data_IF_727654967057
#
_entry.id   IF_727654967057
#
_cell.length_a   1.000
_cell.length_b   1.000
_cell.length_c   1.000
_cell.angle_alpha   90.00
_cell.angle_beta   90.00
_cell.angle_gamma   90.00
#
_symmetry.space_group_name_H-M   'P 1'
#
loop_
_entity.id
_entity.type
_entity.pdbx_description
1 polymer ?
#
# COMPACT_ATOMS: atom_id res chain seq x y z
N UNK A 1 5.01 56.27 -25.30
CA UNK A 1 3.80 54.96 -25.67
C UNK A 1 2.64 56.07 -26.05
N UNK A 2 2.15 57.42 -25.91
CA UNK A 2 1.69 58.15 -26.84
C UNK A 2 1.33 57.80 -28.17
N UNK A 3 2.66 58.71 -28.81
CA UNK A 3 3.01 58.21 -30.73
C UNK A 3 3.01 56.73 -30.68
N UNK A 4 3.46 55.78 -30.53
CA UNK A 4 3.12 54.23 -31.00
C UNK A 4 1.25 53.79 -30.62
N UNK A 5 0.53 54.76 -29.91
CA UNK A 5 -0.60 54.17 -29.71
C UNK A 5 -1.54 54.68 -30.83
N UNK A 6 -1.25 56.53 -31.16
CA UNK A 6 -1.85 57.19 -32.48
C UNK A 6 -1.34 56.59 -33.40
N UNK A 7 -0.14 56.12 -33.99
CA UNK A 7 0.69 55.39 -34.95
C UNK A 7 -0.86 53.91 -34.86
N UNK A 8 -0.88 53.42 -34.12
CA UNK A 8 -1.53 51.95 -34.07
C UNK A 8 -3.26 52.58 -34.30
N UNK A 9 -3.90 53.36 -33.65
CA UNK A 9 -5.29 53.57 -33.85
C UNK A 9 -5.12 54.14 -35.51
N UNK A 10 -4.28 54.84 -36.00
CA UNK A 10 -4.33 55.08 -37.11
C UNK A 10 -4.21 54.19 -38.41
N UNK A 11 -3.19 52.98 -38.04
CA UNK A 11 -3.05 51.89 -38.67
C UNK A 11 -4.70 51.23 -38.96
N UNK A 12 -5.56 50.73 -37.48
CA UNK A 12 -6.58 50.33 -37.05
C UNK A 12 -7.50 50.70 -38.14
N UNK A 13 -7.68 52.50 -38.47
CA UNK A 13 -9.02 53.12 -38.87
C UNK A 13 -9.02 52.73 -40.15
N UNK A 14 -7.95 52.31 -41.01
CA UNK A 14 -8.04 52.54 -42.78
C UNK A 14 -7.99 50.83 -42.90
N UNK A 15 -7.94 50.32 -42.09
CA UNK A 15 -8.01 48.72 -42.48
C UNK A 15 -9.19 47.87 -42.05
N UNK A 16 -10.09 47.64 -42.81
CA UNK A 16 -11.46 47.40 -42.40
C UNK A 16 -11.55 45.54 -42.29
N UNK A 17 -10.30 44.71 -43.09
CA UNK A 17 -9.99 43.27 -41.94
C UNK A 17 -9.46 43.17 -40.86
N UNK A 18 -8.65 44.28 -40.14
CA UNK A 18 -8.04 44.47 -38.89
C UNK A 18 -9.22 45.31 -38.38
N UNK A 19 -10.30 45.80 -38.82
CA UNK A 19 -11.42 45.64 -37.80
C UNK A 19 -12.36 44.49 -37.05
N UNK A 20 -12.21 43.96 -38.35
CA UNK A 20 -13.01 42.48 -38.35
C UNK A 20 -12.61 41.44 -37.40
N UNK A 21 -11.11 41.29 -37.55
CA UNK A 21 -10.30 40.55 -36.46
C UNK A 21 -10.44 40.86 -35.02
N UNK A 22 -10.30 42.15 -34.75
CA UNK A 22 -9.98 42.82 -33.89
C UNK A 22 -11.15 41.95 -33.29
N UNK A 23 -12.37 42.56 -33.31
CA UNK A 23 -14.05 42.44 -32.89
C UNK A 23 -14.35 41.13 -33.16
N UNK A 24 -14.04 39.68 -33.79
CA UNK A 24 -13.74 38.65 -33.82
C UNK A 24 -12.88 38.54 -32.45
N UNK A 25 -11.61 38.29 -32.50
CA UNK A 25 -10.73 38.33 -31.35
C UNK A 25 -11.54 38.83 -29.84
N UNK A 26 -12.24 39.95 -29.69
CA UNK A 26 -12.91 40.40 -28.80
C UNK A 26 -14.08 39.56 -28.15
N UNK A 27 -14.97 39.30 -29.66
CA UNK A 27 -16.22 38.31 -29.25
C UNK A 27 -15.46 36.77 -28.90
N UNK A 28 -14.80 36.07 -29.37
CA UNK A 28 -14.08 35.34 -29.01
C UNK A 28 -14.03 35.11 -27.28
N UNK A 29 -12.99 36.32 -26.76
CA UNK A 29 -12.61 36.38 -25.56
C UNK A 29 -14.02 36.11 -24.68
N UNK A 30 -14.99 37.13 -24.78
CA UNK A 30 -15.98 37.43 -24.13
C UNK A 30 -16.53 36.20 -23.94
N UNK A 31 -16.91 35.11 -24.79
CA UNK A 31 -17.99 34.24 -24.77
C UNK A 31 -16.73 33.25 -24.56
N UNK A 32 -15.90 33.36 -24.60
CA UNK A 32 -15.02 32.50 -22.90
C UNK A 32 -14.74 32.33 -21.60
N UNK A 33 -14.79 34.27 -21.57
CA UNK A 33 -15.18 34.31 -20.07
C UNK A 33 -16.15 34.30 -19.45
N UNK A 34 -17.38 34.27 -20.34
CA UNK A 34 -18.46 33.87 -20.00
C UNK A 34 -19.01 32.43 -19.64
N UNK A 35 -18.10 31.91 -20.60
CA UNK A 35 -18.57 30.22 -20.41
C UNK A 35 -17.58 29.97 -19.10
N UNK A 36 -16.70 30.24 -19.16
CA UNK A 36 -16.12 29.78 -17.69
C UNK A 36 -16.79 30.65 -16.56
N UNK A 37 -17.21 31.75 -17.03
CA UNK A 37 -18.03 32.10 -15.55
C UNK A 37 -19.20 31.34 -15.13
N UNK A 38 -19.67 30.88 -16.26
CA UNK A 38 -21.02 29.70 -15.98
C UNK A 38 -20.49 28.56 -15.56
N UNK A 39 -19.64 28.58 -16.17
CA UNK A 39 -19.01 27.06 -15.35
C UNK A 39 -18.45 26.87 -13.97
N UNK A 40 -17.55 28.09 -13.45
CA UNK A 40 -17.75 28.23 -12.26
C UNK A 40 -18.73 28.67 -11.37
N UNK A 41 -19.75 29.56 -11.43
CA UNK A 41 -20.92 29.41 -10.54
C UNK A 41 -22.16 27.93 -10.67
N UNK A 42 -21.64 27.13 -11.89
CA UNK A 42 -22.26 26.02 -11.61
C UNK A 42 -21.39 25.29 -10.69
N UNK A 43 -20.07 24.88 -10.62
CA UNK A 43 -19.27 24.33 -9.77
C UNK A 43 -19.62 24.62 -8.08
N UNK A 44 -19.79 25.95 -8.20
CA UNK A 44 -20.29 25.92 -6.90
C UNK A 44 -21.24 25.84 -6.23
N UNK A 45 -22.30 26.06 -7.27
CA UNK A 45 -23.70 25.49 -6.70
C UNK A 45 -23.71 23.96 -6.64
N UNK A 46 -23.33 23.17 -6.95
CA UNK A 46 -23.06 21.66 -6.95
C UNK A 46 -21.82 21.12 -6.15
N UNK A 47 -21.35 22.27 -5.97
CA UNK A 47 -20.21 21.76 -4.48
C UNK A 47 -20.81 21.75 -3.15
N UNK A 48 -21.98 23.33 -3.05
CA UNK A 48 -23.08 23.93 -1.91
C UNK A 48 -24.20 22.17 -2.03
N UNK A 49 -24.38 22.05 -3.14
CA UNK A 49 -25.61 21.11 -2.80
C UNK A 49 -24.76 19.17 -2.48
N UNK A 50 -23.74 19.10 -2.41
CA UNK A 50 -22.93 18.24 -2.29
C UNK A 50 -22.42 18.56 -0.59
N UNK A 51 -22.43 19.78 -0.26
CA UNK A 51 -22.06 20.13 1.13
C UNK A 51 -23.53 20.12 1.90
N UNK A 52 -24.83 20.05 1.43
CA UNK A 52 -25.66 20.22 1.45
C UNK A 52 -26.47 18.47 1.97
N UNK A 53 -26.26 17.97 1.20
CA UNK A 53 -26.08 16.53 1.05
C UNK A 53 -25.19 15.49 1.66
N UNK A 54 -24.12 16.49 2.07
CA UNK A 54 -22.65 15.54 3.36
C UNK A 54 -23.32 15.96 4.52
N UNK A 55 -24.52 17.02 4.81
CA UNK A 55 -24.31 17.40 6.21
C UNK A 55 -24.60 16.85 7.19
N UNK A 56 -25.43 15.62 7.53
CA UNK A 56 -25.03 14.53 8.21
C UNK A 56 -23.79 13.60 8.61
N UNK A 57 -23.33 13.61 7.36
CA UNK A 57 -21.73 13.55 7.69
C UNK A 57 -20.40 14.34 8.46
N UNK A 58 -20.73 15.46 7.92
CA UNK A 58 -19.64 16.30 8.60
C UNK A 58 -20.11 17.05 9.81
N UNK A 59 -20.76 16.89 11.17
CA UNK A 59 -21.15 16.30 12.21
C UNK A 59 -19.89 15.07 12.83
N UNK A 60 -19.88 14.49 12.00
CA UNK A 60 -19.12 13.21 12.46
C UNK A 60 -17.79 13.33 11.90
N UNK A 61 -17.15 13.53 10.78
CA UNK A 61 -15.97 13.89 11.13
C UNK A 61 -15.55 15.20 11.25
N UNK A 62 -16.23 16.19 12.04
CA UNK A 62 -15.73 17.40 12.41
C UNK A 62 -15.27 16.74 13.86
N UNK A 63 -16.03 15.72 14.60
CA UNK A 63 -15.53 15.65 15.70
C UNK A 63 -14.00 14.61 15.52
N UNK A 64 -14.13 13.67 14.80
CA UNK A 64 -12.93 13.54 14.32
C UNK A 64 -11.86 14.07 13.82
N UNK A 65 -12.00 15.06 13.58
CA UNK A 65 -11.00 16.22 13.00
C UNK A 65 -10.72 16.52 14.23
N UNK A 66 -11.19 17.18 14.80
CA UNK A 66 -10.65 18.30 16.32
C UNK A 66 -10.23 16.66 17.43
N UNK A 67 -10.22 15.64 17.25
CA UNK A 67 -9.34 14.47 17.73
C UNK A 67 -8.45 14.30 17.02
N UNK A 68 -8.33 13.97 15.98
CA UNK A 68 -7.10 13.55 14.64
C UNK A 68 -6.38 14.78 14.35
N UNK A 69 -7.00 15.80 14.64
CA UNK A 69 -5.85 17.14 13.89
C UNK A 69 -4.44 17.43 14.95
N UNK A 70 -4.50 17.49 15.95
CA UNK A 70 -3.12 17.18 16.43
C UNK A 70 -2.34 16.28 16.45
N UNK A 71 -3.10 14.85 16.00
CA UNK A 71 -1.95 14.35 15.47
C UNK A 71 -1.73 14.29 13.88
N UNK A 72 -2.31 14.76 12.87
CA UNK A 72 -2.16 14.84 11.35
C UNK A 72 -1.15 15.29 11.38
N UNK A 73 -1.16 17.13 11.91
CA UNK A 73 -0.25 17.67 12.06
C UNK A 73 1.27 17.34 12.05
N UNK A 74 1.63 16.47 13.05
CA UNK A 74 2.59 16.35 13.87
C UNK A 74 3.54 15.25 13.21
N UNK A 75 2.58 14.26 11.99
CA UNK A 75 2.75 13.12 11.75
C UNK A 75 4.30 12.43 11.16
N UNK A 76 4.44 13.93 10.36
CA UNK A 76 5.89 12.84 9.08
C UNK A 76 7.69 13.11 9.99
N UNK A 77 7.81 13.15 10.94
CA UNK A 77 8.64 13.73 11.76
C UNK A 77 8.78 12.95 13.35
N UNK A 78 8.01 12.34 13.98
CA UNK A 78 7.53 12.40 15.38
C UNK A 78 8.11 11.12 16.33
N UNK A 79 8.87 10.19 16.28
CA UNK A 79 8.85 9.40 17.33
C UNK A 79 7.87 9.21 18.14
N UNK A 80 7.49 10.33 19.32
CA UNK A 80 6.46 10.02 19.84
C UNK A 80 5.42 9.39 19.75
N UNK A 81 5.14 9.53 18.26
CA UNK A 81 3.75 8.68 17.79
C UNK A 81 3.89 7.17 17.84
N UNK A 82 5.11 7.02 17.07
CA UNK A 82 5.28 5.23 17.19
C UNK A 82 5.34 4.89 18.16
N UNK A 83 5.76 5.48 20.01
CA UNK A 83 5.99 5.14 21.16
C UNK A 83 4.53 5.19 21.54
N UNK A 84 3.96 6.01 21.19
CA UNK A 84 2.07 6.17 21.68
C UNK A 84 1.46 4.81 21.34
N UNK A 85 1.51 4.78 19.40
CA UNK A 85 1.23 3.62 19.68
C UNK A 85 1.43 1.79 19.81
N UNK A 86 2.94 1.95 20.40
CA UNK A 86 3.80 0.90 20.97
C UNK A 86 3.38 0.81 22.28
N UNK A 87 2.89 1.83 22.74
CA UNK A 87 2.47 2.11 24.42
C UNK A 87 0.86 1.23 24.49
N UNK A 88 0.04 1.80 23.73
CA UNK A 88 -1.30 1.06 23.39
C UNK A 88 -1.00 -0.37 22.92
N UNK A 89 -0.36 -0.82 21.86
CA UNK A 89 -0.34 -1.83 21.32
C UNK A 89 0.79 -2.07 21.62
N UNK A 90 0.83 -3.23 23.05
CA UNK A 90 2.36 -3.47 23.07
C UNK A 90 3.04 -4.54 22.12
N UNK A 91 4.35 -4.39 21.69
CA UNK A 91 5.02 -5.19 20.91
C UNK A 91 5.52 -6.28 21.46
N UNK A 92 5.09 -7.97 21.26
CA UNK A 92 5.66 -8.80 21.96
C UNK A 92 6.78 -9.01 20.88
N UNK A 93 7.89 -9.12 21.36
CA UNK A 93 9.19 -9.51 21.04
C UNK A 93 8.72 -10.62 20.26
N UNK A 94 8.78 -11.62 19.17
CA UNK A 94 8.53 -13.11 18.88
C UNK A 94 9.92 -12.96 18.06
N UNK A 95 9.92 -14.22 18.91
CA UNK A 95 11.13 -14.94 18.15
C UNK A 95 10.56 -16.64 17.95
N UNK A 96 11.31 -17.40 16.97
CA UNK A 96 11.05 -19.42 17.18
C UNK A 96 10.52 -19.97 18.59
N UNK A 97 11.84 -19.67 19.55
CA UNK A 97 11.74 -19.94 20.78
C UNK A 97 10.28 -19.53 21.83
N UNK A 98 9.35 -18.47 21.16
CA UNK A 98 8.29 -17.56 21.89
C UNK A 98 7.33 -18.92 22.28
N UNK A 99 7.21 -19.15 23.79
CA UNK A 99 6.34 -19.96 24.49
C UNK A 99 4.96 -19.47 24.24
N UNK A 100 3.81 -20.50 23.61
CA UNK A 100 2.58 -20.03 23.84
C UNK A 100 1.46 -20.96 25.29
N UNK A 101 1.22 -20.80 25.59
CA UNK A 101 0.45 -21.02 26.82
C UNK A 101 -1.01 -20.87 26.95
N UNK A 102 -1.20 -21.99 26.38
CA UNK A 102 -2.99 -22.74 26.24
C UNK A 102 -3.39 -22.79 27.39
N UNK A 103 -4.66 -22.55 27.94
CA UNK A 103 -5.81 -23.24 28.71
C UNK A 103 -6.19 -24.59 27.77
N UNK A 104 -6.40 -25.82 28.67
CA UNK A 104 -7.01 -26.75 28.24
C UNK A 104 -8.22 -26.45 27.06
N UNK A 105 -9.04 -26.06 27.63
CA UNK A 105 -10.20 -24.89 26.78
C UNK A 105 -9.69 -24.52 25.66
N UNK A 106 -8.93 -23.73 25.58
CA UNK A 106 -8.80 -23.02 24.33
C UNK A 106 -7.72 -23.86 23.54
N UNK A 107 -7.14 -24.51 23.66
CA UNK A 107 -6.54 -25.79 22.92
C UNK A 107 -6.89 -26.56 22.20
N UNK A 108 -8.14 -26.93 22.88
CA UNK A 108 -9.37 -27.73 22.18
C UNK A 108 -9.97 -26.93 21.28
N UNK A 109 -10.59 -25.68 21.79
CA UNK A 109 -10.84 -24.91 20.83
C UNK A 109 -10.52 -25.00 19.37
N UNK A 110 -8.76 -24.72 19.52
CA UNK A 110 -8.00 -24.25 18.55
C UNK A 110 -7.56 -25.58 17.76
N UNK A 111 -7.60 -26.54 18.21
CA UNK A 111 -7.90 -28.26 17.59
C UNK A 111 -8.92 -27.77 16.73
N UNK A 112 -9.88 -27.82 17.19
CA UNK A 112 -11.36 -27.95 16.12
C UNK A 112 -11.37 -26.77 15.49
N UNK A 113 -10.67 -26.00 15.55
CA UNK A 113 -10.98 -24.79 14.06
C UNK A 113 -9.73 -25.47 12.96
N UNK A 114 -8.79 -25.89 13.43
CA UNK A 114 -8.13 -26.93 12.70
C UNK A 114 -7.89 -27.81 12.38
N UNK A 115 -8.84 -28.60 12.19
CA UNK A 115 -9.30 -30.25 12.52
C UNK A 115 -9.48 -30.23 11.04
N UNK A 116 -9.52 -29.58 9.87
CA UNK A 116 -9.63 -30.28 8.99
C UNK A 116 -8.07 -29.58 8.07
N UNK A 117 -7.24 -28.57 8.59
CA UNK A 117 -5.91 -28.85 8.50
C UNK A 117 -5.13 -29.89 8.99
N UNK A 118 -5.61 -30.47 10.06
CA UNK A 118 -5.19 -31.73 10.56
C UNK A 118 -5.22 -32.60 9.67
N UNK A 119 -6.13 -32.88 8.97
CA UNK A 119 -6.48 -33.62 7.74
C UNK A 119 -5.87 -33.98 7.11
N UNK A 120 -5.27 -32.57 6.19
CA UNK A 120 -4.66 -32.18 5.26
C UNK A 120 -3.39 -32.77 5.37
N UNK A 121 -2.93 -31.95 6.37
CA UNK A 121 -1.40 -32.13 6.52
C UNK A 121 -1.04 -33.14 7.70
N UNK A 122 -1.29 -34.08 8.20
CA UNK A 122 -1.06 -34.70 9.46
C UNK A 122 -0.73 -34.11 10.63
N UNK A 123 -1.02 -35.05 11.79
CA UNK A 123 -0.44 -34.24 13.24
C UNK A 123 0.97 -33.44 13.00
N UNK A 124 2.22 -34.37 12.32
CA UNK A 124 3.62 -34.23 12.33
C UNK A 124 3.45 -33.05 11.20
N UNK A 125 2.50 -32.61 9.96
CA UNK A 125 2.72 -31.39 9.25
C UNK A 125 2.37 -29.77 9.87
N UNK A 126 0.74 -30.10 10.66
CA UNK A 126 0.39 -29.30 11.39
C UNK A 126 1.42 -28.69 12.65
N UNK A 127 1.74 -29.35 13.44
CA UNK A 127 2.49 -29.34 14.30
C UNK A 127 4.00 -28.48 13.81
N UNK A 128 4.84 -28.66 12.97
CA UNK A 128 5.73 -28.06 12.32
C UNK A 128 5.07 -26.38 12.06
N UNK A 129 3.85 -26.32 11.45
CA UNK A 129 3.55 -25.06 10.69
C UNK A 129 3.19 -24.48 12.27
N UNK A 130 2.32 -25.02 13.32
CA UNK A 130 2.15 -24.46 14.61
C UNK A 130 3.42 -23.78 15.04
N UNK A 131 4.56 -24.68 14.83
CA UNK A 131 5.83 -24.09 15.73
C UNK A 131 6.89 -23.60 14.40
N UNK A 132 5.97 -23.19 13.07
CA UNK A 132 6.81 -22.16 12.60
C UNK A 132 6.85 -20.47 13.14
N UNK A 133 8.04 -19.71 12.63
CA UNK A 133 8.28 -18.75 12.77
C UNK A 133 8.35 -18.00 11.43
N UNK A 134 7.52 -17.24 11.08
CA UNK A 134 7.39 -15.86 9.86
C UNK A 134 7.44 -14.63 9.59
N UNK A 135 8.37 -14.24 8.96
CA UNK A 135 8.68 -12.87 9.01
C UNK A 135 7.59 -12.14 7.89
N UNK A 136 6.80 -11.50 7.86
CA UNK A 136 6.12 -10.81 6.42
C UNK A 136 6.57 -9.05 6.25
N UNK A 137 7.07 -9.26 5.05
CA UNK A 137 7.73 -7.21 5.02
C UNK A 137 7.02 -6.82 4.22
N UNK A 138 6.14 -6.13 4.29
CA UNK A 138 5.08 -5.22 3.88
C UNK A 138 3.78 -6.09 4.24
N UNK A 139 2.97 -5.16 4.50
CA UNK A 139 1.14 -5.38 5.03
C UNK A 139 0.24 -4.80 3.63
N UNK A 140 0.98 -4.26 2.72
CA UNK A 140 0.29 -4.09 1.77
C UNK A 140 -1.08 -4.65 1.26
N UNK A 141 -1.75 -4.71 -0.10
CA UNK A 141 -2.82 -5.60 -0.33
C UNK A 141 -2.16 -7.04 -0.70
N UNK A 142 -0.61 -7.74 -0.94
CA UNK A 142 -0.20 -8.82 -1.06
C UNK A 142 0.25 -9.42 1.02
N UNK A 143 0.76 -8.96 1.77
CA UNK A 143 1.64 -9.09 2.67
C UNK A 143 -0.12 -9.29 3.56
N UNK A 144 -0.79 -8.25 3.76
CA UNK A 144 -1.94 -8.91 4.77
C UNK A 144 -2.87 -10.05 4.37
N UNK A 145 -2.75 -10.25 3.09
CA UNK A 145 -3.55 -11.55 2.75
C UNK A 145 -2.64 -12.64 3.49
N UNK A 146 -1.38 -12.39 2.97
CA UNK A 146 -0.51 -13.73 3.23
C UNK A 146 -0.48 -13.92 5.14
N UNK A 147 -0.02 -13.51 6.17
CA UNK A 147 -0.39 -13.01 6.89
C UNK A 147 -1.89 -13.83 7.69
N UNK A 148 -2.42 -13.65 6.79
CA UNK A 148 -4.26 -13.90 7.31
C UNK A 148 -4.45 -15.80 7.24
N UNK A 149 -3.64 -15.88 5.90
CA UNK A 149 -3.32 -17.13 5.05
C UNK A 149 -3.00 -18.03 6.33
N UNK A 150 -1.38 -17.67 6.19
CA UNK A 150 -0.50 -18.15 7.42
C UNK A 150 -1.29 -18.19 8.67
N UNK A 151 -1.64 -17.57 9.30
CA UNK A 151 -2.55 -17.82 10.45
C UNK A 151 -3.83 -19.11 10.10
N UNK A 152 -4.21 -18.61 9.21
CA UNK A 152 -5.26 -19.66 9.18
C UNK A 152 -5.40 -21.09 9.14
N UNK A 153 -3.74 -21.03 8.20
CA UNK A 153 -3.24 -22.56 8.45
C UNK A 153 -2.44 -22.54 9.56
N UNK A 154 -2.67 -22.35 10.25
CA UNK A 154 -1.94 -22.57 11.77
C UNK A 154 -0.98 -21.69 12.47
N UNK A 155 -0.10 -21.59 11.31
CA UNK A 155 0.94 -19.96 12.10
C UNK A 155 0.43 -19.55 12.75
N UNK A 156 0.97 -19.28 14.43
CA UNK A 156 1.10 -18.55 15.54
C UNK A 156 2.07 -17.62 15.90
N UNK A 157 3.40 -17.60 15.24
CA UNK A 157 3.93 -16.78 15.52
C UNK A 157 4.56 -15.71 14.16
N UNK A 158 4.11 -14.29 14.43
CA UNK A 158 4.04 -13.93 12.93
C UNK A 158 4.90 -12.25 13.28
N UNK A 159 5.60 -12.06 12.91
CA UNK A 159 6.22 -10.65 12.84
C UNK A 159 5.95 -9.95 11.37
N UNK A 160 5.47 -8.82 11.70
CA UNK A 160 4.70 -8.24 10.31
C UNK A 160 5.71 -6.40 10.32
N UNK A 161 6.40 -6.30 9.03
CA UNK A 161 7.01 -5.20 9.54
C UNK A 161 6.36 -4.13 8.03
N UNK A 162 5.72 -3.02 8.53
CA UNK A 162 5.34 -1.96 7.61
C UNK A 162 5.59 -0.89 8.04
N UNK A 163 5.59 0.30 7.74
CA UNK A 163 5.71 1.82 8.26
C UNK A 163 4.43 2.60 7.64
N UNK A 164 3.86 2.15 6.77
CA UNK A 164 2.71 2.52 6.26
C UNK A 164 1.43 2.53 7.07
N UNK A 165 0.07 3.32 6.83
CA UNK A 165 -0.86 3.86 6.91
C UNK A 165 -1.88 3.18 6.17
N UNK A 166 -2.59 2.63 7.39
CA UNK A 166 -4.36 2.10 6.05
C UNK A 166 -4.58 4.22 5.38
N UNK A 167 -4.95 3.77 3.99
CA UNK A 167 -5.28 4.79 3.36
C UNK A 167 -6.80 4.50 2.68
N UNK A 168 -7.77 5.09 2.10
CA UNK A 168 -8.87 5.21 2.04
C UNK A 168 -8.81 4.61 0.33
N UNK A 169 -7.67 4.49 -0.04
CA UNK A 169 -7.36 3.43 -1.68
C UNK A 169 -7.00 2.13 -0.82
N UNK A 170 -6.58 1.93 0.16
CA UNK A 170 -5.84 0.44 0.84
C UNK A 170 -7.15 -0.49 0.87
N UNK A 171 -8.32 0.33 1.12
CA UNK A 171 -9.58 -0.63 1.70
C UNK A 171 -9.97 -1.63 0.22
N UNK A 172 -9.25 -1.22 -0.77
CA UNK A 172 -9.93 -2.11 -2.00
C UNK A 172 -9.42 -3.58 -2.21
N UNK A 173 -8.26 -3.39 -1.17
CA UNK A 173 -7.20 -4.69 -1.47
C UNK A 173 -6.86 -5.12 -0.03
N UNK A 174 -5.99 -3.90 0.89
CA UNK A 174 -5.83 -4.76 1.97
C UNK A 174 -7.12 -5.75 2.52
N UNK A 175 -6.57 -6.95 3.19
CA UNK A 175 -7.49 -7.85 3.76
C UNK A 175 -8.23 -7.99 4.74
N UNK A 176 -8.03 -7.03 5.99
CA UNK A 176 -9.01 -6.57 6.98
C UNK A 176 -9.24 -5.65 6.89
N UNK A 177 -9.08 -4.46 6.92
CA UNK A 177 -9.10 -3.30 6.75
C UNK A 177 -10.12 -2.56 6.34
N UNK A 178 -11.03 -1.83 7.37
CA UNK A 178 -12.18 -0.95 7.10
C UNK A 178 -12.16 0.49 7.16
N UNK A 179 -13.14 1.18 6.82
CA UNK A 179 -13.23 2.70 7.32
C UNK A 179 -12.75 3.61 8.20
N UNK A 180 -12.74 2.85 9.37
CA UNK A 180 -12.60 3.18 10.89
C UNK A 180 -11.24 2.75 10.93
N UNK A 181 -10.21 2.24 10.08
CA UNK A 181 -8.83 1.85 10.57
C UNK A 181 -8.23 2.50 9.18
N UNK A 182 -9.04 3.73 8.84
CA UNK A 182 -8.18 5.10 8.32
C UNK A 182 -7.25 5.64 8.82
N UNK A 183 -5.73 5.88 8.88
CA UNK A 183 -4.69 6.45 9.34
C UNK A 183 -4.18 5.40 10.32
N UNK A 184 -4.78 4.16 10.85
CA UNK A 184 -3.84 3.07 11.67
C UNK A 184 -2.97 2.84 10.90
N UNK A 185 -2.00 2.23 11.43
CA UNK A 185 -1.02 1.50 10.90
C UNK A 185 -1.55 0.49 10.57
N UNK A 186 -0.97 0.01 9.16
CA UNK A 186 -1.53 -1.29 8.61
C UNK A 186 -1.23 -2.78 9.64
N UNK A 187 0.19 -2.98 10.24
CA UNK A 187 0.59 -3.79 11.17
C UNK A 187 -0.01 -4.03 12.62
N UNK A 188 -0.82 -2.75 13.02
CA UNK A 188 -1.04 -2.94 13.87
C UNK A 188 -2.84 -3.17 14.05
N UNK A 189 -3.54 -2.91 12.73
CA UNK A 189 -4.69 -3.21 12.16
C UNK A 189 -4.75 -4.95 11.66
N UNK A 190 -3.41 -5.45 11.33
CA UNK A 190 -3.82 -7.01 11.55
C UNK A 190 -3.77 -7.43 12.49
N UNK A 191 -2.67 -6.96 13.45
CA UNK A 191 -2.41 -7.37 14.75
C UNK A 191 -3.65 -7.35 15.97
N UNK A 192 -4.78 -6.57 15.43
CA UNK A 192 -5.89 -6.21 16.28
C UNK A 192 -6.64 -7.23 15.89
N UNK A 193 -7.06 -7.33 14.57
CA UNK A 193 -7.64 -8.39 13.71
C UNK A 193 -7.56 -9.82 14.27
N UNK A 194 -6.36 -10.30 14.18
CA UNK A 194 -5.68 -11.72 14.46
C UNK A 194 -6.39 -12.35 15.74
N UNK A 195 -6.18 -11.11 16.50
CA UNK A 195 -6.56 -11.81 18.34
C UNK A 195 -7.98 -11.79 18.37
N UNK A 196 -8.79 -11.35 17.19
CA UNK A 196 -9.78 -11.74 17.29
C UNK A 196 -10.20 -13.03 16.72
N UNK A 197 -9.72 -13.87 15.90
CA UNK A 197 -9.95 -15.09 15.13
C UNK A 197 -8.90 -16.09 16.00
N UNK A 198 -7.35 -15.46 16.71
CA UNK A 198 -6.71 -16.65 17.45
C UNK A 198 -5.80 -15.53 18.78
N UNK A 199 -6.72 -15.78 19.67
CA UNK A 199 -6.38 -14.82 20.63
C UNK A 199 -5.13 -14.33 21.34
N UNK A 200 -4.47 -15.87 21.13
CA UNK A 200 -3.27 -16.76 21.38
C UNK A 200 -2.29 -16.30 21.05
N UNK A 201 -1.83 -16.08 19.39
CA UNK A 201 -1.38 -15.97 18.38
C UNK A 201 -0.47 -15.02 18.90
N UNK A 202 0.99 -14.96 18.39
CA UNK A 202 1.95 -14.02 18.96
C UNK A 202 2.12 -13.61 17.51
N UNK A 203 1.88 -12.06 17.69
CA UNK A 203 1.81 -11.29 16.38
C UNK A 203 2.74 -9.89 16.73
N UNK A 204 4.22 -9.82 16.27
CA UNK A 204 5.05 -8.94 16.16
C UNK A 204 4.86 -7.93 15.29
N UNK A 205 4.38 -6.70 15.52
CA UNK A 205 4.14 -5.47 15.05
C UNK A 205 4.85 -4.13 15.08
N UNK A 206 5.99 -4.66 13.81
CA UNK A 206 6.82 -3.63 13.73
C UNK A 206 6.80 -2.14 12.67
N UNK A 207 5.93 -1.66 13.07
CA UNK A 207 5.39 0.34 12.52
C UNK A 207 6.98 0.69 11.97
N UNK A 208 7.89 0.04 11.11
CA UNK A 208 8.87 0.18 10.41
C UNK A 208 9.23 -0.04 9.54
N UNK A 209 10.12 0.64 8.36
CA UNK A 209 10.57 0.81 7.11
C UNK A 209 11.75 -0.13 7.29
N UNK A 210 11.63 -1.28 6.20
CA UNK A 210 12.44 -1.76 6.03
C UNK A 210 14.02 -1.12 5.48
N UNK A 211 15.44 -1.25 5.72
CA UNK A 211 16.62 -1.05 5.51
C UNK A 211 17.74 -1.70 5.65
N UNK A 212 18.85 -2.30 5.30
CA UNK A 212 19.53 -2.58 4.90
C UNK A 212 20.35 -2.23 6.34
N UNK A 213 20.03 -1.48 6.98
CA UNK A 213 21.05 -0.91 8.83
C UNK A 213 20.34 -1.77 9.73
N UNK A 214 19.08 -1.84 9.44
CA UNK A 214 17.96 -2.45 10.68
C UNK A 214 17.73 -3.98 9.95
N UNK A 215 18.06 -4.51 9.20
CA UNK A 215 17.61 -5.94 8.64
C UNK A 215 18.23 -6.96 10.37
N UNK A 216 19.36 -6.67 10.10
CA UNK A 216 19.60 -7.48 11.41
C UNK A 216 18.57 -7.57 12.73
N UNK A 217 17.97 -6.53 13.30
CA UNK A 217 17.22 -6.34 14.36
C UNK A 217 15.99 -6.79 13.57
N UNK A 218 15.00 -6.37 12.63
CA UNK A 218 14.03 -6.74 12.29
C UNK A 218 13.83 -8.23 11.50
N UNK A 219 14.58 -8.56 11.27
CA UNK A 219 14.71 -10.13 10.19
C UNK A 219 15.33 -11.32 11.46
N UNK A 220 15.48 -11.16 13.03
CA UNK A 220 16.12 -11.35 13.96
C UNK A 220 15.29 -12.32 14.08
N UNK A 221 15.26 -13.43 15.15
CA UNK A 221 14.88 -14.69 15.86
C UNK A 221 14.61 -16.30 15.57
N UNK A 222 15.44 -16.14 14.12
CA UNK A 222 15.56 -17.50 13.76
C UNK A 222 14.32 -17.61 12.95
N UNK A 223 14.09 -16.99 12.01
CA UNK A 223 12.28 -17.41 11.18
C UNK A 223 12.84 -18.82 10.71
N UNK A 224 11.93 -19.24 10.45
CA UNK A 224 11.91 -20.47 9.22
C UNK A 224 11.35 -19.74 7.72
N UNK A 225 10.80 -18.89 7.77
CA UNK A 225 11.05 -18.19 6.15
C UNK A 225 10.27 -16.82 6.46
N UNK A 226 10.90 -15.73 5.28
CA UNK A 226 10.72 -14.31 5.03
C UNK A 226 9.56 -14.33 3.97
N UNK A 227 8.60 -13.82 4.07
CA UNK A 227 8.19 -13.33 2.80
C UNK A 227 8.32 -12.13 2.27
N UNK A 228 8.73 -11.70 1.66
CA UNK A 228 8.62 -10.50 0.89
C UNK A 228 7.62 -10.19 -0.07
N UNK A 229 6.72 -8.87 0.54
CA UNK A 229 5.78 -8.13 -0.21
C UNK A 229 5.75 -6.97 -0.29
N UNK A 230 7.09 -6.52 -0.42
CA UNK A 230 7.20 -4.91 -0.79
C UNK A 230 7.19 -4.54 -2.08
N UNK A 231 6.83 -3.52 -2.16
CA UNK A 231 6.27 -2.83 -3.51
C UNK A 231 7.96 -1.81 -4.09
N UNK A 232 8.10 -1.23 -3.10
CA UNK A 232 9.46 -0.72 -3.81
C UNK A 232 10.58 -1.29 -4.28
N UNK A 233 11.46 -1.18 -5.04
CA UNK A 233 12.25 -2.23 -5.86
C UNK A 233 13.67 -2.09 -5.24
N UNK A 234 13.97 -0.76 -4.58
CA UNK A 234 15.65 -0.86 -3.85
C UNK A 234 15.23 -1.24 -2.67
N UNK A 235 14.28 -1.27 -1.47
CA UNK A 235 13.96 -2.03 -0.12
C UNK A 235 13.58 -3.42 -0.63
N UNK A 236 12.72 -4.20 -1.53
CA UNK A 236 13.20 -4.98 -2.06
C UNK A 236 14.48 -5.83 -2.30
N UNK A 237 14.96 -5.33 -3.02
CA UNK A 237 16.58 -5.90 -3.68
C UNK A 237 17.18 -5.61 -2.49
N UNK A 238 17.48 -4.97 -1.18
CA UNK A 238 18.24 -4.90 0.04
C UNK A 238 17.61 -6.06 0.73
N UNK A 239 16.45 -6.14 0.73
CA UNK A 239 15.68 -7.37 1.76
C UNK A 239 16.42 -8.74 0.81
N UNK A 240 16.40 -8.86 -0.09
CA UNK A 240 16.36 -10.26 -0.79
C UNK A 240 17.83 -10.55 -0.74
N UNK A 241 18.75 -9.59 -0.88
CA UNK A 241 20.14 -9.65 -0.86
C UNK A 241 20.63 -9.98 0.90
N UNK A 242 19.65 -9.91 1.54
CA UNK A 242 20.30 -9.58 2.92
C UNK A 242 19.96 -10.96 3.76
N UNK A 243 19.01 -11.49 2.87
CA UNK A 243 18.05 -12.78 2.83
C UNK A 243 19.31 -14.09 2.10
N UNK A 244 19.75 -13.71 1.26
CA UNK A 244 20.28 -14.94 0.48
C UNK A 244 22.02 -14.51 1.03
N UNK A 245 22.48 -13.49 1.51
CA UNK A 245 23.51 -13.23 2.26
C UNK A 245 23.92 -14.18 3.75
N UNK A 246 22.48 -13.83 4.20
CA UNK A 246 22.60 -14.91 5.76
C UNK A 246 21.67 -16.23 5.27
N UNK A 247 21.58 -16.82 4.95
CA UNK A 247 20.99 -18.42 3.80
C UNK A 247 19.66 -18.17 4.81
N UNK A 248 18.60 -17.06 4.70
CA UNK A 248 17.78 -17.36 4.96
C UNK A 248 16.26 -17.52 3.83
N UNK A 249 15.26 -18.56 4.32
CA UNK A 249 14.38 -19.03 3.33
C UNK A 249 13.62 -17.81 2.82
N UNK A 250 13.81 -17.39 1.45
CA UNK A 250 12.30 -16.31 1.66
C UNK A 250 11.96 -16.40 -0.12
N UNK A 251 10.93 -15.87 0.03
CA UNK A 251 9.60 -16.19 -0.81
C UNK A 251 9.28 -14.72 -1.18
N UNK A 252 9.79 -13.89 -2.79
CA UNK A 252 9.03 -12.42 -3.03
C UNK A 252 7.90 -12.89 -4.25
N UNK A 253 6.95 -11.71 -3.37
CA UNK A 253 5.96 -11.64 -4.48
C UNK A 253 5.75 -9.99 -5.24
N UNK A 254 6.36 -10.59 -6.71
CA UNK A 254 6.70 -9.90 -7.92
C UNK A 254 4.88 -8.82 -8.23
N UNK A 255 4.95 -8.50 -9.25
CA UNK A 255 4.19 -7.56 -10.09
C UNK A 255 2.47 -8.36 -9.96
N UNK A 256 1.67 -7.59 -8.86
CA UNK A 256 0.06 -8.31 -8.69
C UNK A 256 -0.59 -7.27 -9.41
N UNK A 257 -0.43 -5.38 -9.82
CA UNK A 257 -0.72 -4.71 -10.68
C UNK A 257 -1.28 -5.08 -12.10
N UNK A 258 -2.08 -4.51 -12.70
CA UNK A 258 -3.28 -4.51 -14.07
C UNK A 258 -3.24 -6.29 -14.32
N UNK A 259 -3.10 -6.77 -13.14
CA UNK A 259 -3.60 -8.37 -13.64
C UNK A 259 -5.19 -8.61 -13.13
N UNK A 260 -5.47 -9.71 -13.94
CA UNK A 260 -6.83 -10.08 -13.26
C UNK A 260 -6.98 -11.71 -13.51
N UNK A 261 -6.11 -12.43 -14.01
CA UNK A 261 -6.32 -13.69 -14.21
C UNK A 261 -5.94 -14.80 -13.13
N UNK A 262 -6.19 -15.25 -12.14
CA UNK A 262 -5.54 -15.85 -10.88
C UNK A 262 -4.97 -17.24 -11.24
N UNK A 263 -5.33 -17.96 -12.42
CA UNK A 263 -5.17 -19.38 -13.10
C UNK A 263 -3.44 -19.34 -13.04
N UNK A 264 -2.94 -17.93 -13.77
CA UNK A 264 -2.02 -17.63 -14.13
C UNK A 264 -0.95 -17.54 -13.05
N UNK A 265 -0.85 -17.65 -12.07
CA UNK A 265 -0.52 -17.14 -10.70
C UNK A 265 0.58 -19.07 -10.88
N UNK A 266 1.86 -18.43 -10.20
CA UNK A 266 3.23 -19.33 -10.07
C UNK A 266 4.25 -19.34 -8.92
N UNK A 267 4.99 -20.48 -9.09
CA UNK A 267 6.13 -20.07 -8.10
C UNK A 267 7.36 -20.46 -8.95
N UNK A 268 8.36 -19.52 -9.52
CA UNK A 268 9.81 -20.51 -9.91
C UNK A 268 10.44 -19.65 -9.27
N UNK A 269 11.71 -20.26 -9.34
CA UNK A 269 13.42 -19.46 -9.45
C UNK A 269 13.31 -18.02 -10.44
N UNK A 270 13.33 -16.68 -9.34
CA UNK A 270 13.60 -15.55 -9.80
C UNK A 270 14.28 -15.73 -11.41
N UNK A 271 15.42 -16.23 -11.78
CA UNK A 271 15.96 -16.58 -12.97
C UNK A 271 14.99 -17.23 -13.98
N UNK A 272 14.69 -18.22 -13.58
CA UNK A 272 13.20 -18.66 -14.70
C UNK A 272 12.39 -17.69 -14.86
N UNK A 273 11.61 -16.66 -14.22
CA UNK A 273 10.99 -15.89 -14.42
C UNK A 273 10.09 -15.14 -15.30
N UNK A 274 9.64 -15.58 -16.40
CA UNK A 274 8.55 -14.93 -17.90
C UNK A 274 7.70 -13.65 -17.77
N UNK A 275 7.82 -13.18 -18.34
CA UNK A 275 6.47 -12.28 -18.99
C UNK A 275 6.21 -10.62 -17.44
N UNK A 276 6.45 -10.74 -16.54
CA UNK A 276 6.48 -10.10 -15.23
C UNK A 276 7.56 -9.00 -15.79
N UNK A 277 7.37 -7.84 -15.85
CA UNK A 277 8.44 -6.29 -15.72
C UNK A 277 9.20 -6.25 -14.43
N UNK A 278 8.01 -6.44 -12.88
CA UNK A 278 8.90 -6.38 -11.77
C UNK A 278 9.75 -7.40 -11.44
N UNK A 279 9.71 -8.87 -11.91
CA UNK A 279 10.45 -9.79 -11.94
C UNK A 279 11.36 -9.62 -13.06
N UNK A 280 11.55 -8.92 -14.02
CA UNK A 280 12.08 -8.72 -15.05
C UNK A 280 13.95 -7.76 -14.15
N UNK A 281 13.08 -6.65 -14.03
CA UNK A 281 13.43 -5.67 -13.26
C UNK A 281 14.51 -6.17 -12.25
N UNK A 282 14.04 -6.98 -11.14
CA UNK A 282 14.51 -7.22 -9.91
C UNK A 282 15.62 -8.45 -10.38
N UNK A 283 15.19 -9.27 -10.80
CA UNK A 283 16.21 -10.22 -11.55
C UNK A 283 17.64 -9.77 -12.48
N UNK A 284 17.42 -8.83 -13.40
CA UNK A 284 18.36 -7.65 -13.28
C UNK A 284 19.50 -7.00 -12.98
N UNK A 285 18.53 -6.72 -11.57
CA UNK A 285 19.37 -5.82 -10.39
C UNK A 285 20.39 -6.70 -9.45
N UNK A 286 19.64 -8.03 -9.33
CA UNK A 286 20.09 -8.89 -8.51
C UNK A 286 21.07 -9.73 -8.86
N UNK A 287 21.25 -10.25 -10.66
CA UNK A 287 22.30 -10.81 -11.56
C UNK A 287 23.97 -9.69 -11.11
N UNK A 288 23.31 -8.14 -11.08
CA UNK A 288 24.17 -7.36 -11.07
C UNK A 288 25.13 -7.30 -9.77
N UNK A 289 24.29 -7.74 -8.70
CA UNK A 289 24.35 -8.21 -7.27
C UNK A 289 25.50 -9.36 -6.98
N UNK A 290 25.41 -10.17 -8.20
CA UNK A 290 26.22 -11.70 -8.40
C UNK A 290 24.72 -12.83 -7.84
N UNK A 291 23.42 -12.66 -8.02
CA UNK A 291 22.73 -13.49 -7.29
C UNK A 291 21.55 -13.71 -8.73
N UNK A 292 21.99 -14.86 -9.09
CA UNK A 292 21.12 -15.22 -10.35
C UNK A 292 20.25 -16.12 -10.20
N UNK A 293 20.19 -17.55 -9.26
CA UNK A 293 19.18 -18.18 -8.93
C UNK A 293 19.51 -18.49 -7.18
N UNK A 294 18.45 -19.53 -6.81
CA UNK A 294 18.20 -19.54 -5.25
C UNK A 294 17.03 -18.52 -4.43
N UNK A 295 16.58 -17.79 -4.99
CA UNK A 295 15.09 -17.33 -4.51
C UNK A 295 13.88 -17.33 -4.95
N UNK A 296 12.78 -17.73 -4.47
CA UNK A 296 11.50 -18.10 -4.75
C UNK A 296 11.07 -16.77 -5.11
N UNK A 297 10.10 -17.28 -5.97
CA UNK A 297 9.11 -15.68 -6.07
C UNK A 297 7.74 -16.06 -7.09
N UNK A 298 6.93 -15.46 -6.26
CA UNK A 298 5.50 -16.12 -6.72
C UNK A 298 5.25 -14.46 -7.96
N UNK A 299 4.90 -15.21 -9.15
CA UNK A 299 4.47 -14.25 -10.01
C UNK A 299 3.48 -14.32 -11.01
N UNK A 300 3.28 -14.01 -12.34
CA UNK A 300 2.27 -14.43 -12.96
C UNK A 300 2.59 -14.49 -14.25
N UNK A 301 2.38 -14.71 -14.84
CA UNK A 301 2.24 -15.20 -16.47
C UNK A 301 1.31 -14.64 -16.97
N UNK A 302 1.01 -13.76 -16.51
CA UNK A 302 -0.68 -12.80 -17.20
C UNK A 302 0.30 -11.60 -18.33
N UNK A 303 0.06 -10.87 -19.29
CA UNK A 303 0.90 -9.38 -19.90
C UNK A 303 -0.32 -8.65 -18.98
N UNK A 304 0.30 -7.84 -18.51
CA UNK A 304 -0.03 -6.58 -18.00
C UNK A 304 -0.96 -6.41 -19.00
N UNK A 305 -2.12 -5.93 -18.76
CA UNK A 305 -3.57 -5.40 -19.38
C UNK A 305 -2.89 -3.92 -20.00
N UNK A 306 -3.11 -3.10 -21.07
CA UNK A 306 -3.52 -2.03 -20.95
C UNK A 306 -4.60 -0.80 -20.29
N UNK A 307 -3.85 -1.13 -18.92
CA UNK A 307 -4.82 0.03 -18.01
C UNK A 307 -4.10 0.72 -17.47
N UNK A 308 -4.41 1.55 -17.91
CA UNK A 308 -3.81 3.60 -17.46
C UNK A 308 -4.09 3.67 -16.13
N UNK A 309 -3.00 3.85 -15.27
CA UNK A 309 -3.06 5.04 -14.13
C UNK A 309 -4.32 5.73 -14.26
N UNK A 310 -4.89 5.85 -12.87
CA UNK A 310 -5.95 6.94 -13.13
C UNK A 310 -5.46 8.26 -13.20
N UNK A 311 -5.88 9.04 -13.61
CA UNK A 311 -5.61 10.56 -13.46
C UNK A 311 -5.66 11.16 -11.84
N UNK A 312 -4.62 11.95 -11.81
CA UNK A 312 -4.87 12.17 -10.17
C UNK A 312 -5.73 13.77 -10.49
N UNK A 313 -6.46 13.79 -9.22
CA UNK A 313 -7.83 14.90 -9.45
C UNK A 313 -6.65 16.54 -9.39
N UNK A 314 -7.28 17.48 -10.10
CA UNK A 314 -6.90 18.55 -10.38
C UNK A 314 -5.89 18.96 -8.57
N UNK A 315 -6.25 18.88 -7.71
CA UNK A 315 -5.94 18.74 -6.30
C UNK A 315 -4.55 18.11 -5.83
N UNK A 316 -4.83 16.61 -6.13
CA UNK A 316 -3.45 15.77 -5.85
C UNK A 316 -2.58 16.28 -6.62
N UNK A 317 -2.30 16.95 -8.20
CA UNK A 317 -1.15 16.99 -9.08
C UNK A 317 -0.68 18.68 -8.52
N UNK A 318 -1.31 19.32 -7.56
CA UNK A 318 -0.78 20.32 -7.20
C UNK A 318 0.13 19.76 -5.76
N UNK A 319 0.10 18.81 -5.51
CA UNK A 319 0.68 18.47 -3.98
C UNK A 319 1.26 16.97 -3.92
N UNK A 320 1.13 16.26 -5.20
CA UNK A 320 1.76 15.18 -5.82
C UNK A 320 2.80 14.44 -4.39
N UNK A 321 3.48 15.72 -3.60
CA UNK A 321 4.63 15.06 -3.01
C UNK A 321 4.03 14.96 -1.63
N UNK A 322 3.12 15.53 -1.26
CA UNK A 322 2.43 15.58 -0.14
C UNK A 322 1.71 14.46 0.22
N UNK A 323 0.97 13.44 -0.55
CA UNK A 323 0.39 12.22 -0.82
C UNK A 323 1.84 11.03 -0.73
N UNK A 324 3.06 11.23 -1.17
CA UNK A 324 4.01 9.99 -1.35
C UNK A 324 4.23 10.52 -0.05
N UNK A 325 4.36 9.02 0.88
CA UNK A 325 4.93 8.77 2.50
C UNK A 325 6.74 9.21 2.39
N UNK A 326 6.91 8.45 1.05
CA UNK A 326 8.91 8.83 0.69
C UNK A 326 8.62 9.35 -1.06
N UNK A 327 9.86 10.09 -1.03
CA UNK A 327 10.01 10.32 -2.82
C UNK A 327 9.92 9.36 -3.59
N UNK A 328 10.49 8.25 -3.41
CA UNK A 328 10.64 6.97 -4.30
C UNK A 328 8.48 6.25 -3.99
N UNK A 329 8.24 5.84 -3.61
CA UNK A 329 7.10 5.46 -3.43
C UNK A 329 6.09 6.07 -4.45
N UNK A 330 4.94 5.16 -4.67
CA UNK A 330 3.73 5.32 -5.81
C UNK A 330 2.90 5.96 -5.27
N UNK A 331 2.36 7.20 -5.58
CA UNK A 331 1.64 7.87 -5.40
C UNK A 331 0.46 7.24 -6.13
N UNK A 332 0.43 6.65 -7.55
CA UNK A 332 -0.65 6.42 -8.61
C UNK A 332 -0.89 5.10 -8.14
N UNK A 333 -2.45 4.92 -8.17
CA UNK A 333 -2.83 4.31 -7.72
C UNK A 333 -3.17 2.69 -9.09
N UNK A 334 -2.16 2.06 -8.90
CA UNK A 334 -2.77 0.78 -10.10
C UNK A 334 -3.63 -0.02 -9.71
N UNK A 335 -4.65 -0.38 -10.38
CA UNK A 335 -5.69 -1.49 -10.54
C UNK A 335 -5.62 -2.55 -9.77
N UNK A 336 -5.76 -3.49 -9.27
CA UNK A 336 -5.79 -4.42 -8.85
C UNK A 336 -6.69 -5.25 -8.75
N UNK A 337 -6.85 -6.35 -9.68
CA UNK A 337 -8.10 -6.85 -9.25
C UNK A 337 -7.48 -8.58 -9.25
N UNK A 338 -8.40 -9.36 -8.40
CA UNK A 338 -8.11 -10.34 -7.69
C UNK A 338 -6.44 -10.48 -7.03
N UNK A 339 -6.69 -11.51 -5.79
CA UNK A 339 -5.50 -11.38 -4.77
C UNK A 339 -5.24 -12.58 -4.54
N UNK A 340 -3.60 -12.91 -5.00
CA UNK A 340 -3.50 -14.04 -5.43
C UNK A 340 -1.89 -14.28 -5.19
N UNK A 341 -1.68 -14.45 -3.60
CA UNK A 341 -0.45 -14.64 -2.69
C UNK A 341 -1.16 -15.23 -1.15
N UNK A 342 -1.20 -16.49 -0.91
CA UNK A 342 -2.08 -17.14 -0.23
C UNK A 342 -1.28 -18.38 -0.33
#
# INVERSE_FOLDING_TARGET
MASKLEELTTFLSKNNNAQLAIVAAAASVATLVTVFSIQGVQRKRRVRKLKEELGDFSDGIENMNQKFEPMLSSYDRDPSVSELFQKEYPNRIVDKKSVINLQSDEKELFSEQLARNKVFFGEEGLEKIMNSFVIVVGAGGVGSWAVMMLLRSGVQRIRIIDFDQVTLSSLNRHAVASRSDVGTPKTVVLQQYIQNIVPHALIDARVELFSIDNASELLSGNPDYVIDCIDNITTKLDLLKYCYDNNLRVISSMGSGMKSDPSRIQIADIGNTFEDPLSRSVRRQLKKMGIEQGIEVVYSTEKPGKVQLLPLSESQEESAEEFAVLPDFRVRIVPVLGKYLA
#
